data_IF_897149607218
#
_entry.id   IF_897149607218
#
_cell.length_a   1.000
_cell.length_b   1.000
_cell.length_c   1.000
_cell.angle_alpha   90.00
_cell.angle_beta   90.00
_cell.angle_gamma   90.00
#
_symmetry.space_group_name_H-M   'P 1'
#
loop_
_entity.id
_entity.type
_entity.pdbx_description
1 polymer ?
#
# COMPACT_ATOMS: atom_id res chain seq x y z
N UNK A 1 -33.49 9.94 9.53
CA UNK A 1 -32.56 10.37 8.84
C UNK A 1 -31.78 11.94 8.84
N UNK A 2 -30.96 12.55 9.88
CA UNK A 2 -30.49 13.38 9.78
C UNK A 2 -29.63 13.81 8.30
N UNK A 3 -29.49 15.09 8.55
CA UNK A 3 -29.04 15.89 6.95
C UNK A 3 -27.36 15.26 6.92
N UNK A 4 -27.04 14.72 5.68
CA UNK A 4 -25.72 15.30 4.93
C UNK A 4 -25.91 16.27 4.27
N UNK A 5 -24.57 17.13 5.27
CA UNK A 5 -24.17 18.73 4.90
C UNK A 5 -22.97 18.96 3.83
N UNK A 6 -22.82 19.63 2.50
CA UNK A 6 -21.48 19.31 2.29
C UNK A 6 -20.88 21.09 2.62
N UNK A 7 -19.85 20.95 3.40
CA UNK A 7 -18.88 22.04 3.72
C UNK A 7 -17.50 22.63 2.57
N UNK A 8 -17.40 23.96 2.76
CA UNK A 8 -16.28 24.18 1.85
C UNK A 8 -15.29 24.50 2.25
N UNK A 9 -14.01 24.04 2.59
CA UNK A 9 -12.58 25.03 3.09
C UNK A 9 -11.88 25.52 2.23
N UNK A 10 -11.17 26.89 2.66
CA UNK A 10 -10.02 27.41 1.48
C UNK A 10 -8.91 26.59 2.30
N UNK A 11 -7.98 26.47 1.72
CA UNK A 11 -6.76 26.07 1.63
C UNK A 11 -5.69 26.97 1.32
N UNK A 12 -4.70 27.22 2.28
CA UNK A 12 -3.31 27.59 1.70
C UNK A 12 -2.06 26.88 2.14
N UNK A 13 -1.41 26.81 0.71
CA UNK A 13 -0.09 25.99 0.77
C UNK A 13 0.86 26.98 0.41
N UNK A 14 2.31 26.92 1.09
CA UNK A 14 3.65 27.94 0.96
C UNK A 14 4.49 28.01 -0.16
N UNK A 15 4.04 27.40 -1.53
CA UNK A 15 4.15 27.61 -2.21
C UNK A 15 3.81 26.84 -3.90
N UNK A 16 2.93 26.93 -5.24
CA UNK A 16 2.55 26.98 -6.27
C UNK A 16 4.00 26.58 -7.52
N UNK A 17 3.77 24.91 -7.73
CA UNK A 17 4.51 24.98 -8.86
C UNK A 17 4.10 23.59 -9.86
N UNK A 18 4.87 23.50 -10.79
CA UNK A 18 4.52 22.34 -11.85
C UNK A 18 5.59 21.30 -12.12
N UNK A 19 5.73 20.12 -11.45
CA UNK A 19 7.04 19.34 -11.38
C UNK A 19 6.53 18.20 -12.18
N UNK A 20 8.03 17.57 -12.90
CA UNK A 20 7.42 15.91 -12.92
C UNK A 20 7.01 14.62 -11.83
N UNK A 21 6.79 13.73 -12.55
CA UNK A 21 6.28 13.12 -11.39
C UNK A 21 7.44 12.35 -10.70
N UNK A 22 7.18 12.12 -9.82
CA UNK A 22 7.84 10.88 -9.08
C UNK A 22 7.90 9.61 -9.46
N UNK A 23 8.94 8.54 -8.89
CA UNK A 23 8.88 7.27 -9.58
C UNK A 23 7.95 6.58 -8.54
N UNK A 24 7.46 6.89 -7.44
CA UNK A 24 6.67 6.18 -6.84
C UNK A 24 4.86 6.37 -7.65
N UNK A 25 4.44 8.10 -8.29
CA UNK A 25 3.10 8.22 -8.83
C UNK A 25 3.33 7.51 -10.69
N UNK A 26 4.31 7.56 -10.95
CA UNK A 26 4.41 6.55 -12.33
C UNK A 26 4.47 5.27 -12.15
N UNK A 27 5.38 4.38 -10.90
CA UNK A 27 4.58 3.27 -10.51
C UNK A 27 3.23 3.28 -10.70
N UNK A 28 2.57 3.90 -9.78
CA UNK A 28 1.13 3.74 -9.50
C UNK A 28 0.49 3.70 -10.98
N UNK A 29 0.67 4.76 -11.18
CA UNK A 29 0.03 4.53 -12.89
C UNK A 29 0.22 3.78 -13.25
N UNK A 30 1.12 2.78 -13.80
CA UNK A 30 1.39 1.62 -14.48
C UNK A 30 0.24 0.54 -13.46
N UNK A 31 -0.35 0.46 -12.20
CA UNK A 31 -0.90 -0.81 -11.52
C UNK A 31 -2.68 -0.21 -12.14
N UNK A 32 -3.27 -1.45 -12.84
CA UNK A 32 -4.11 -1.33 -13.41
C UNK A 32 -5.68 -1.44 -11.75
N UNK A 33 -5.17 -1.71 -10.77
CA UNK A 33 -5.84 -1.68 -9.54
C UNK A 33 -5.08 -1.18 -8.30
N UNK A 34 -4.31 -0.01 -8.58
CA UNK A 34 -4.64 0.76 -7.30
C UNK A 34 -5.59 1.72 -6.23
N UNK A 35 -5.93 0.75 -5.55
CA UNK A 35 -7.33 1.28 -4.79
C UNK A 35 -6.77 2.67 -3.94
N UNK A 36 -7.44 3.51 -4.07
CA UNK A 36 -8.00 4.32 -2.70
C UNK A 36 -7.47 4.14 -1.57
N UNK A 37 -6.10 4.71 -1.25
CA UNK A 37 -5.93 4.47 0.48
C UNK A 37 -6.81 4.79 1.51
N UNK A 38 -7.70 4.59 2.21
CA UNK A 38 -8.93 4.90 3.27
C UNK A 38 -8.06 4.84 4.48
N UNK A 39 -8.35 5.87 5.46
CA UNK A 39 -8.28 5.29 7.38
C UNK A 39 -9.46 6.07 7.28
N UNK A 40 -10.03 5.44 8.30
CA UNK A 40 -11.09 5.90 9.66
C UNK A 40 -10.36 5.93 10.92
N UNK A 41 -10.59 7.10 11.45
CA UNK A 41 -10.26 7.65 12.72
C UNK A 41 -11.23 7.88 13.84
N UNK A 42 -10.85 7.27 14.74
CA UNK A 42 -12.06 7.22 16.54
C UNK A 42 -10.70 9.09 16.47
N UNK A 43 -12.06 9.95 16.78
CA UNK A 43 -11.70 11.55 17.02
C UNK A 43 -11.76 11.87 18.66
N UNK A 44 -10.68 12.59 19.44
CA UNK A 44 -11.04 12.86 20.74
C UNK A 44 -12.36 13.72 20.25
N UNK A 45 -12.99 13.67 21.73
CA UNK A 45 -13.97 14.85 21.33
C UNK A 45 -13.81 16.15 20.34
N UNK A 46 -14.33 16.28 19.90
CA UNK A 46 -13.94 17.94 19.15
C UNK A 46 -15.04 18.55 18.28
N UNK A 47 -14.83 20.37 18.74
CA UNK A 47 -15.83 20.55 17.32
C UNK A 47 -15.39 20.55 16.59
N UNK A 48 -16.44 20.94 15.72
CA UNK A 48 -16.53 20.95 13.90
C UNK A 48 -16.01 22.14 13.47
N UNK A 49 -15.90 23.38 14.06
CA UNK A 49 -14.91 24.36 13.63
C UNK A 49 -13.39 24.29 13.67
N UNK A 50 -13.02 23.33 14.69
CA UNK A 50 -11.62 22.95 15.11
C UNK A 50 -11.23 21.55 14.62
N UNK A 51 -12.08 20.79 14.39
CA UNK A 51 -11.78 19.77 12.91
C UNK A 51 -11.49 20.26 12.03
N UNK A 52 -12.07 21.58 11.31
CA UNK A 52 -12.31 21.98 10.18
C UNK A 52 -11.27 22.90 9.71
N UNK A 53 -10.20 23.60 10.72
CA UNK A 53 -8.88 24.22 10.89
C UNK A 53 -8.04 22.98 10.94
N UNK A 54 -8.31 21.96 11.77
CA UNK A 54 -6.88 20.85 11.58
C UNK A 54 -6.92 20.39 10.14
N UNK A 55 -8.01 19.57 9.38
CA UNK A 55 -8.42 19.52 7.81
C UNK A 55 -7.35 20.84 6.93
N UNK A 56 -7.55 22.18 7.25
CA UNK A 56 -7.45 22.41 6.41
C UNK A 56 -5.58 22.79 6.92
N UNK A 57 -5.12 22.65 7.76
CA UNK A 57 -3.89 22.99 8.09
C UNK A 57 -3.47 21.78 7.30
N UNK A 58 -3.47 20.37 7.90
CA UNK A 58 -3.23 19.07 7.12
C UNK A 58 -2.89 19.56 5.46
N UNK A 59 -4.02 20.09 4.62
CA UNK A 59 -3.84 20.08 3.29
C UNK A 59 -2.84 20.99 3.31
N UNK A 60 -2.79 22.38 3.50
CA UNK A 60 -1.76 23.45 3.37
C UNK A 60 -0.72 22.95 3.24
N UNK A 61 -0.21 22.36 4.68
CA UNK A 61 0.80 21.69 4.84
C UNK A 61 1.47 20.69 4.01
N UNK A 62 0.81 19.79 3.38
CA UNK A 62 0.90 18.64 2.62
C UNK A 62 1.01 18.86 1.34
N UNK A 63 2.31 19.31 0.30
CA UNK A 63 2.45 19.38 -1.17
C UNK A 63 1.00 18.35 -1.74
N UNK A 64 1.04 16.76 -1.21
CA UNK A 64 0.95 15.82 -1.94
C UNK A 64 -1.10 16.09 -1.78
N UNK A 65 -1.14 16.25 -0.94
CA UNK A 65 -2.95 16.47 -0.70
C UNK A 65 -3.58 17.44 -0.87
N UNK A 66 -2.39 18.67 -2.06
CA UNK A 66 -3.13 19.49 -2.66
C UNK A 66 -2.45 19.61 -4.28
N UNK A 67 -1.47 18.46 -4.68
CA UNK A 67 -1.58 18.39 -6.13
C UNK A 67 -2.46 17.72 -6.60
N UNK A 68 -2.53 17.70 -8.48
CA UNK A 68 -3.09 17.40 -9.04
C UNK A 68 -2.27 17.31 -10.57
N UNK A 69 -2.73 16.48 -11.26
CA UNK A 69 -2.15 16.00 -12.37
C UNK A 69 -2.44 16.91 -13.51
N UNK A 70 -1.38 17.12 -14.47
CA UNK A 70 -1.64 18.24 -15.64
C UNK A 70 -0.84 17.29 -16.95
N UNK A 71 -1.71 17.38 -17.97
CA UNK A 71 -1.48 16.45 -18.72
C UNK A 71 -2.95 16.26 -19.89
N UNK A 72 -2.52 15.18 -21.29
CA UNK A 72 -3.49 14.75 -21.94
C UNK A 72 -4.89 14.58 -20.85
N UNK A 73 -6.12 14.78 -21.56
CA UNK A 73 -7.04 14.88 -21.13
C UNK A 73 -7.66 14.14 -20.13
N UNK A 74 -7.19 12.59 -20.23
CA UNK A 74 -7.42 11.47 -19.44
C UNK A 74 -6.11 10.98 -18.96
N UNK A 75 -5.50 11.23 -18.24
CA UNK A 75 -3.87 9.97 -17.73
C UNK A 75 -3.98 8.85 -17.43
N UNK A 76 -5.30 8.65 -17.13
CA UNK A 76 -5.58 7.50 -16.65
C UNK A 76 -6.04 6.44 -17.64
N UNK A 77 -6.57 7.04 -19.03
CA UNK A 77 -6.96 6.25 -19.58
C UNK A 77 -5.44 5.89 -21.08
N UNK A 78 -4.43 6.76 -20.23
CA UNK A 78 -3.00 6.37 -21.13
C UNK A 78 -2.33 5.06 -21.27
N UNK A 79 -1.93 4.16 -21.79
CA UNK A 79 -1.57 2.67 -22.26
C UNK A 79 -0.51 2.39 -20.94
N UNK A 80 -0.96 1.58 -20.53
CA UNK A 80 0.14 0.72 -19.02
C UNK A 80 1.13 0.35 -19.60
N UNK A 81 1.21 0.50 -20.60
CA UNK A 81 2.90 -0.61 -21.79
C UNK A 81 3.77 1.22 -21.84
N UNK A 82 2.97 2.33 -21.16
CA UNK A 82 3.96 3.95 -21.74
C UNK A 82 5.10 3.81 -22.04
N UNK A 83 4.81 3.97 -23.87
CA UNK A 83 6.30 3.82 -24.49
C UNK A 83 6.85 5.19 -24.27
N UNK A 84 8.31 5.60 -24.52
CA UNK A 84 9.27 6.52 -23.96
C UNK A 84 8.34 7.89 -24.58
N UNK A 85 8.41 8.64 -23.40
CA UNK A 85 8.23 10.16 -23.52
C UNK A 85 6.77 10.08 -22.78
N UNK A 86 5.78 9.22 -22.56
CA UNK A 86 4.40 9.69 -22.03
C UNK A 86 4.49 9.91 -20.31
N UNK A 87 5.26 9.89 -19.47
CA UNK A 87 5.83 10.01 -18.41
C UNK A 87 6.43 11.81 -18.08
N UNK A 88 6.77 11.94 -19.72
CA UNK A 88 7.16 13.81 -19.74
C UNK A 88 6.17 14.58 -20.41
N UNK A 89 4.97 13.38 -20.77
CA UNK A 89 3.29 14.25 -20.95
C UNK A 89 2.87 14.82 -19.33
N UNK A 90 3.12 14.07 -18.72
CA UNK A 90 1.92 14.21 -17.36
C UNK A 90 2.85 14.82 -15.96
N UNK A 91 2.46 15.97 -15.62
CA UNK A 91 3.18 16.66 -14.47
C UNK A 91 2.31 16.60 -13.45
N UNK A 92 2.95 17.00 -12.55
CA UNK A 92 2.23 17.32 -11.25
C UNK A 92 1.97 18.84 -10.74
N UNK A 93 0.86 19.29 -10.30
CA UNK A 93 0.75 20.48 -10.21
C UNK A 93 0.81 21.05 -8.98
N UNK A 94 1.24 21.52 -7.97
CA UNK A 94 1.07 21.80 -6.87
C UNK A 94 0.40 23.32 -6.53
N UNK A 95 -0.75 23.16 -6.08
CA UNK A 95 -1.55 24.41 -5.77
C UNK A 95 -1.08 25.26 -4.22
N UNK A 96 -1.03 26.52 -4.39
CA UNK A 96 -0.76 27.25 -3.58
C UNK A 96 -1.88 27.53 -2.66
N UNK A 97 -3.14 27.10 -3.33
CA UNK A 97 -4.72 27.97 -2.72
C UNK A 97 -5.07 27.03 -3.69
N UNK A 98 -6.62 26.73 -2.88
CA UNK A 98 -7.25 26.40 -3.50
C UNK A 98 -8.77 25.23 -2.21
N UNK A 99 -10.12 25.24 -2.69
CA UNK A 99 -10.83 24.51 -2.20
C UNK A 99 -11.55 23.24 -2.27
N UNK A 100 -11.17 22.43 -0.64
CA UNK A 100 -11.85 21.33 -0.78
C UNK A 100 -13.04 21.36 -0.14
N UNK A 101 -13.66 20.21 -0.51
CA UNK A 101 -15.26 19.97 -0.50
C UNK A 101 -15.16 18.93 0.93
N UNK A 102 -16.03 18.86 2.02
CA UNK A 102 -16.01 18.26 2.69
C UNK A 102 -17.08 17.77 3.23
N UNK A 103 -17.56 16.16 3.43
CA UNK A 103 -18.88 15.52 3.83
C UNK A 103 -19.17 15.79 5.84
N UNK A 104 -20.33 16.66 5.84
CA UNK A 104 -20.61 16.54 7.68
C UNK A 104 -21.56 15.84 7.40
N UNK A 105 -21.56 15.27 8.46
CA UNK A 105 -22.46 13.63 8.76
C UNK A 105 -23.17 13.75 9.58
N UNK A 106 -24.31 14.92 10.08
CA UNK A 106 -24.94 14.71 11.41
C UNK A 106 -25.85 13.38 11.77
N UNK A 107 -25.46 12.45 13.15
CA UNK A 107 -26.41 11.26 13.23
C UNK A 107 -26.50 11.45 15.02
N UNK A 108 -27.50 10.22 15.10
CA UNK A 108 -27.46 10.16 16.93
C UNK A 108 -26.49 9.11 17.16
N UNK A 109 -25.99 9.44 18.51
CA UNK A 109 -24.77 8.69 18.96
C UNK A 109 -24.72 6.67 18.11
N UNK A 110 -25.68 6.25 18.92
CA UNK A 110 -26.35 4.79 18.56
C UNK A 110 -26.15 4.74 16.80
N UNK A 111 -25.91 5.55 15.99
CA UNK A 111 -26.40 5.49 14.26
C UNK A 111 -24.60 5.72 13.84
N UNK A 112 -23.47 6.05 14.67
CA UNK A 112 -22.29 6.71 14.51
C UNK A 112 -21.86 5.72 13.42
N UNK A 113 -21.39 4.38 14.28
CA UNK A 113 -21.19 2.91 13.86
C UNK A 113 -21.23 2.90 11.63
N UNK A 114 -23.06 2.80 11.71
CA UNK A 114 -23.76 2.55 10.53
C UNK A 114 -23.37 4.08 9.41
N UNK A 115 -23.22 5.09 9.85
CA UNK A 115 -23.34 6.69 9.05
C UNK A 115 -21.25 6.17 8.79
N UNK A 116 -20.41 5.59 9.58
CA UNK A 116 -19.27 5.55 9.39
C UNK A 116 -19.05 4.84 8.36
N UNK A 117 -19.59 3.61 8.10
CA UNK A 117 -19.42 2.80 7.64
C UNK A 117 -20.13 2.79 6.07
N UNK A 118 -21.15 3.86 5.97
CA UNK A 118 -21.52 3.90 4.75
C UNK A 118 -20.73 5.23 4.23
N UNK A 119 -20.69 5.73 5.11
CA UNK A 119 -19.60 7.15 4.34
C UNK A 119 -18.20 6.58 3.93
N UNK A 120 -17.24 5.40 4.22
CA UNK A 120 -16.14 4.81 3.98
C UNK A 120 -16.66 4.60 2.56
N UNK A 121 -17.49 3.40 2.02
CA UNK A 121 -18.13 2.80 1.13
C UNK A 121 -17.96 3.61 0.43
N UNK A 122 -18.45 4.37 0.23
CA UNK A 122 -19.37 5.53 -0.56
C UNK A 122 -18.01 6.21 -1.08
N UNK A 123 -16.87 6.86 -0.23
CA UNK A 123 -16.28 7.45 -0.60
C UNK A 123 -14.83 7.07 -1.07
N UNK A 124 -14.51 5.11 -0.93
CA UNK A 124 -13.71 4.52 -1.43
C UNK A 124 -14.00 4.15 -2.43
N UNK A 125 -15.20 3.92 -3.22
CA UNK A 125 -15.50 2.74 -4.13
C UNK A 125 -15.16 3.80 -5.06
N UNK A 126 -15.30 4.97 -5.17
CA UNK A 126 -15.35 5.98 -6.52
C UNK A 126 -13.85 5.89 -6.93
N UNK A 127 -13.82 6.10 -8.24
CA UNK A 127 -12.03 6.11 -8.72
C UNK A 127 -11.99 7.57 -8.65
N UNK A 128 -10.92 8.44 -8.31
CA UNK A 128 -9.98 9.72 -8.22
C UNK A 128 -10.32 10.47 -10.00
N UNK A 129 -10.66 11.54 -10.22
CA UNK A 129 -10.61 11.77 -11.14
C UNK A 129 -9.30 12.84 -11.03
N UNK A 130 -7.96 12.63 -11.41
CA UNK A 130 -6.24 13.09 -10.69
C UNK A 130 -6.39 14.59 -11.59
N UNK A 131 -6.71 15.17 -12.62
CA UNK A 131 -7.21 16.29 -12.96
C UNK A 131 -8.11 17.50 -12.46
N UNK A 132 -9.02 17.11 -11.77
CA UNK A 132 -10.26 17.88 -11.69
C UNK A 132 -10.34 18.28 -10.21
N UNK A 133 -9.87 16.86 -9.70
CA UNK A 133 -10.05 16.72 -8.10
C UNK A 133 -8.89 16.64 -7.03
N UNK A 134 -9.30 16.91 -5.67
CA UNK A 134 -8.30 17.18 -5.36
C UNK A 134 -8.00 15.83 -4.80
N UNK A 135 -6.54 14.96 -4.26
CA UNK A 135 -6.73 13.79 -3.82
C UNK A 135 -6.98 13.38 -2.38
N UNK A 136 -7.49 13.89 -2.01
CA UNK A 136 -8.29 13.85 -0.50
C UNK A 136 -9.82 13.86 -0.98
N UNK A 137 -10.22 12.96 0.03
CA UNK A 137 -11.80 12.74 0.43
C UNK A 137 -12.11 13.06 2.03
N UNK A 138 -12.69 13.61 2.68
CA UNK A 138 -13.22 13.85 3.96
C UNK A 138 -14.67 13.25 4.17
N UNK A 139 -14.72 12.63 5.28
CA UNK A 139 -16.26 12.46 5.95
C UNK A 139 -15.89 13.17 7.24
N UNK A 140 -16.85 14.06 8.19
CA UNK A 140 -16.84 14.10 9.88
C UNK A 140 -18.35 13.41 10.06
N UNK A 141 -17.97 12.75 11.13
CA UNK A 141 -19.15 12.16 11.67
C UNK A 141 -19.43 12.81 12.65
N UNK A 142 -20.75 13.88 13.25
CA UNK A 142 -21.33 14.55 14.11
C UNK A 142 -22.46 14.08 14.61
N UNK A 143 -22.17 13.61 16.23
CA UNK A 143 -22.73 13.17 17.24
C UNK A 143 -23.07 13.64 18.52
N UNK A 144 -24.26 14.33 18.33
CA UNK A 144 -24.35 15.29 19.68
C UNK A 144 -23.65 16.36 19.76
N UNK A 145 -23.46 17.19 18.62
CA UNK A 145 -22.69 18.92 18.25
C UNK A 145 -20.50 18.21 18.29
N UNK A 146 -20.67 16.97 18.56
CA UNK A 146 -19.45 16.98 18.16
C UNK A 146 -19.18 16.18 17.63
N UNK A 147 -17.47 16.29 17.01
CA UNK A 147 -17.19 14.71 16.17
C UNK A 147 -16.47 13.66 16.51
N UNK A 148 -16.90 12.82 16.05
CA UNK A 148 -16.59 12.03 17.15
C UNK A 148 -16.23 10.34 16.17
N UNK A 149 -15.74 10.65 14.91
CA UNK A 149 -14.80 10.07 13.76
C UNK A 149 -14.56 10.87 12.56
N UNK A 150 -13.56 10.28 11.72
CA UNK A 150 -13.75 11.00 10.66
C UNK A 150 -12.87 9.51 9.43
N UNK A 151 -13.49 10.26 8.18
CA UNK A 151 -13.03 9.31 7.18
C UNK A 151 -12.69 9.88 6.19
N UNK A 152 -11.03 9.70 6.18
CA UNK A 152 -10.11 9.80 5.13
C UNK A 152 -9.78 9.08 3.57
N UNK A 153 -9.65 9.50 2.70
CA UNK A 153 -9.99 8.62 1.91
C UNK A 153 -8.55 9.82 0.53
N UNK A 154 -7.50 9.12 0.36
CA UNK A 154 -6.48 9.71 -0.33
C UNK A 154 -6.40 8.89 -2.01
N UNK A 155 -6.29 9.83 -2.89
CA UNK A 155 -5.23 9.04 -4.14
C UNK A 155 -4.43 8.23 -3.49
N UNK A 156 -3.84 7.29 -4.34
CA UNK A 156 -2.74 6.04 -3.97
C UNK A 156 -1.81 7.02 -4.97
N UNK A 157 -2.21 7.95 -5.49
CA UNK A 157 -1.04 8.81 -6.64
C UNK A 157 -0.51 9.63 -5.68
N UNK A 158 -1.36 10.47 -4.56
CA UNK A 158 -0.79 11.59 -3.56
C UNK A 158 0.23 10.43 -2.55
N UNK A 159 -0.51 9.43 -2.02
CA UNK A 159 -0.07 8.37 -0.87
C UNK A 159 0.01 7.12 -1.02
N UNK A 160 0.84 6.43 -0.89
CA UNK A 160 1.19 5.26 -0.19
C UNK A 160 0.36 4.60 1.05
N UNK A 161 0.48 3.52 2.02
CA UNK A 161 -0.11 3.38 3.29
C UNK A 161 0.86 3.69 4.21
N UNK A 162 1.87 4.16 3.93
CA UNK A 162 3.02 4.35 4.79
C UNK A 162 2.92 5.77 5.02
N UNK A 163 2.78 6.74 4.07
CA UNK A 163 2.10 8.32 3.52
C UNK A 163 1.06 8.69 4.27
N UNK A 164 -0.10 7.69 4.14
CA UNK A 164 -1.51 7.49 5.06
C UNK A 164 -1.11 7.68 6.27
N UNK A 165 -0.64 6.66 6.63
CA UNK A 165 -0.01 6.98 8.15
C UNK A 165 0.38 8.03 8.60
N UNK A 166 0.97 8.80 8.09
CA UNK A 166 1.77 9.96 8.40
C UNK A 166 0.48 11.34 8.48
N UNK A 167 -0.44 11.23 7.35
CA UNK A 167 -1.77 11.69 7.40
C UNK A 167 -2.08 11.51 8.76
N UNK A 168 -2.96 10.76 8.91
CA UNK A 168 -3.21 10.69 10.02
C UNK A 168 -2.64 10.73 11.39
N UNK A 169 -1.17 10.86 11.81
CA UNK A 169 -0.71 11.21 12.65
C UNK A 169 -0.65 12.71 12.91
N UNK A 170 -0.21 13.43 11.65
CA UNK A 170 -0.43 14.88 11.42
C UNK A 170 -1.44 15.48 11.87
N UNK A 171 -2.62 14.74 11.73
CA UNK A 171 -3.96 15.46 11.78
C UNK A 171 -4.25 15.41 12.98
N UNK A 172 -3.94 13.51 13.89
CA UNK A 172 -4.21 13.64 15.21
C UNK A 172 -3.14 14.51 15.79
N UNK A 173 -2.09 15.05 15.24
CA UNK A 173 -1.48 16.07 16.27
C UNK A 173 -2.23 17.35 15.94
N UNK A 174 -2.47 18.09 14.79
CA UNK A 174 -3.34 19.05 14.53
C UNK A 174 -4.51 19.30 15.68
N UNK A 175 -5.51 17.99 15.85
CA UNK A 175 -6.43 18.17 16.19
C UNK A 175 -6.03 18.43 17.84
N UNK A 176 -4.73 18.34 18.08
CA UNK A 176 -4.54 18.41 19.60
C UNK A 176 -3.73 19.66 19.63
N UNK A 177 -4.10 20.79 18.92
CA UNK A 177 -3.29 21.94 18.82
C UNK A 177 -1.63 22.00 18.38
N UNK A 178 -0.99 20.98 18.46
CA UNK A 178 0.17 20.45 18.27
C UNK A 178 1.02 20.37 16.81
N UNK A 179 2.02 20.76 16.02
CA UNK A 179 2.17 20.07 15.09
C UNK A 179 3.81 20.43 14.71
N UNK A 180 4.49 19.92 14.58
CA UNK A 180 6.26 19.74 14.24
C UNK A 180 6.43 20.06 13.13
N UNK A 181 7.22 21.36 13.31
CA UNK A 181 8.16 21.62 12.00
C UNK A 181 8.74 20.60 11.50
N UNK A 182 9.01 19.68 9.99
CA UNK A 182 8.94 18.95 9.73
C UNK A 182 9.58 19.66 8.61
N UNK A 183 11.34 18.89 8.30
CA UNK A 183 11.83 19.46 7.00
C UNK A 183 11.89 18.09 6.39
N UNK A 184 10.89 17.31 5.80
CA UNK A 184 10.88 16.33 5.09
C UNK A 184 10.70 17.09 3.48
N UNK A 185 11.60 16.14 2.65
CA UNK A 185 11.82 16.17 1.16
C UNK A 185 10.00 16.79 0.88
N UNK A 186 9.90 16.95 0.11
CA UNK A 186 8.38 17.19 -0.67
C UNK A 186 8.20 16.88 -2.10
N UNK A 187 7.49 16.15 -2.46
CA UNK A 187 7.34 14.97 -3.68
C UNK A 187 7.96 15.94 -5.05
N UNK A 188 7.55 17.19 -5.21
CA UNK A 188 8.05 17.71 -6.37
C UNK A 188 9.86 17.38 -6.56
N UNK A 189 10.25 18.23 -5.54
CA UNK A 189 11.68 18.13 -5.18
C UNK A 189 12.24 16.48 -5.01
N UNK A 190 11.56 16.09 -4.76
CA UNK A 190 12.04 14.62 -5.16
C UNK A 190 11.69 13.86 -6.50
N UNK A 191 10.72 14.52 -7.13
CA UNK A 191 10.74 14.21 -8.62
C UNK A 191 11.90 14.28 -9.04
N UNK A 192 12.35 16.32 -9.21
CA UNK A 192 13.38 16.68 -9.59
C UNK A 192 14.82 15.98 -9.43
N UNK A 193 14.82 15.20 -8.13
CA UNK A 193 16.34 15.09 -7.72
C UNK A 193 16.54 12.93 -8.52
N UNK A 194 15.08 12.74 -8.86
CA UNK A 194 15.00 11.18 -9.42
C UNK A 194 15.49 11.69 -10.74
N UNK A 195 15.33 12.47 -11.18
CA UNK A 195 15.37 12.78 -13.39
C UNK A 195 17.04 13.21 -13.24
N UNK A 196 17.21 13.94 -11.97
CA UNK A 196 19.25 14.40 -12.07
C UNK A 196 20.16 13.44 -11.94
N UNK A 197 19.72 12.78 -10.59
CA UNK A 197 20.78 11.84 -10.21
C UNK A 197 20.50 9.85 -10.00
N UNK A 198 19.01 9.77 -10.27
CA UNK A 198 18.62 9.08 -10.17
C UNK A 198 18.90 7.29 -11.15
N UNK A 199 19.26 8.01 -12.23
CA UNK A 199 20.30 6.93 -13.75
C UNK A 199 20.96 5.83 -12.84
N UNK A 200 22.19 5.72 -11.49
CA UNK A 200 22.50 4.29 -11.43
C UNK A 200 21.93 3.92 -10.66
N UNK A 201 21.42 4.48 -9.73
CA UNK A 201 19.93 3.50 -8.84
C UNK A 201 19.59 2.46 -9.93
N UNK A 202 18.95 3.25 -10.81
CA UNK A 202 17.58 2.16 -11.98
C UNK A 202 18.82 1.49 -12.69
N UNK A 203 19.56 1.81 -13.53
CA UNK A 203 20.70 0.73 -13.67
C UNK A 203 21.00 -0.21 -12.83
N UNK A 204 21.40 -0.11 -11.49
CA UNK A 204 21.76 -1.28 -10.43
C UNK A 204 20.39 -2.32 -10.23
N UNK A 205 19.61 -1.49 -10.26
CA UNK A 205 17.63 -2.29 -10.34
C UNK A 205 17.72 -3.31 -11.64
N UNK A 206 17.80 -2.68 -12.92
CA UNK A 206 17.85 -3.62 -13.78
C UNK A 206 18.56 -4.70 -14.24
N UNK A 207 19.66 -4.45 -13.46
CA UNK A 207 21.28 -5.33 -13.72
C UNK A 207 20.79 -6.31 -12.58
N UNK A 208 19.98 -6.12 -11.31
CA UNK A 208 19.61 -7.55 -10.76
C UNK A 208 18.60 -8.18 -10.66
N UNK A 209 17.32 -7.63 -11.56
CA UNK A 209 15.83 -7.57 -11.78
C UNK A 209 16.63 -8.63 -13.16
N UNK A 210 17.43 -7.98 -14.22
CA UNK A 210 17.60 -9.47 -15.43
C UNK A 210 18.14 -10.27 -15.00
N UNK A 211 19.27 -10.49 -13.83
CA UNK A 211 20.43 -11.55 -13.47
C UNK A 211 19.61 -12.29 -12.38
N UNK A 212 18.61 -11.95 -11.93
CA UNK A 212 17.46 -12.78 -11.05
C UNK A 212 16.50 -13.48 -12.12
N UNK A 213 16.05 -12.66 -12.79
CA UNK A 213 15.04 -13.41 -13.88
C UNK A 213 15.19 -14.34 -14.71
N UNK A 214 16.85 -13.99 -15.25
CA UNK A 214 17.13 -15.37 -16.13
C UNK A 214 17.61 -16.71 -15.62
N UNK A 215 17.04 -16.68 -14.24
CA UNK A 215 17.16 -18.22 -13.35
C UNK A 215 16.04 -18.77 -13.14
N UNK A 216 14.47 -18.28 -13.80
CA UNK A 216 13.36 -18.54 -13.01
C UNK A 216 13.14 -18.85 -14.47
N UNK A 217 12.35 -19.85 -14.46
CA UNK A 217 10.89 -20.09 -15.47
C UNK A 217 9.41 -19.21 -15.65
N UNK A 218 9.52 -18.16 -16.24
CA UNK A 218 8.08 -17.48 -15.92
C UNK A 218 6.82 -17.58 -16.37
N UNK A 219 5.98 -18.13 -15.43
CA UNK A 219 4.76 -19.00 -15.89
C UNK A 219 3.75 -18.05 -16.17
N UNK A 220 3.18 -18.04 -17.42
CA UNK A 220 1.67 -16.81 -17.49
C UNK A 220 0.77 -17.66 -16.76
N UNK A 221 -0.22 -16.71 -16.07
CA UNK A 221 -1.13 -16.95 -15.49
C UNK A 221 -2.67 -17.17 -16.53
N UNK A 222 -3.62 -17.88 -15.97
CA UNK A 222 -4.80 -18.71 -16.88
C UNK A 222 -5.54 -17.13 -16.93
N UNK A 223 -5.47 -16.55 -18.09
CA UNK A 223 -6.74 -15.72 -18.66
C UNK A 223 -8.05 -16.07 -17.47
N UNK A 224 -8.37 -14.76 -16.82
CA UNK A 224 -9.47 -14.94 -16.03
C UNK A 224 -9.73 -13.00 -15.16
N UNK A 225 -10.55 -12.71 -14.47
CA UNK A 225 -10.51 -11.06 -13.99
C UNK A 225 -10.15 -11.53 -12.61
N UNK A 226 -9.25 -10.55 -11.98
CA UNK A 226 -8.19 -10.38 -11.24
C UNK A 226 -9.85 -10.85 -9.62
N UNK A 227 -9.28 -11.28 -9.14
CA UNK A 227 -10.13 -11.32 -7.92
C UNK A 227 -9.45 -11.39 -6.53
N UNK A 228 -9.98 -10.33 -5.99
CA UNK A 228 -9.79 -10.03 -4.23
C UNK A 228 -10.13 -11.03 -3.07
N UNK A 229 -9.56 -11.52 -2.26
CA UNK A 229 -10.04 -12.66 -1.35
C UNK A 229 -9.20 -12.54 0.11
N UNK A 230 -10.00 -12.27 1.42
CA UNK A 230 -9.29 -11.53 2.45
C UNK A 230 -9.81 -12.86 3.46
N UNK A 231 -9.05 -13.47 3.74
CA UNK A 231 -8.99 -14.84 4.89
C UNK A 231 -8.60 -13.80 6.34
N UNK A 232 -10.01 -14.32 7.17
CA UNK A 232 -9.15 -13.87 8.62
C UNK A 232 -9.02 -14.96 9.93
N UNK A 233 -7.62 -14.52 10.06
CA UNK A 233 -7.70 -16.00 11.15
C UNK A 233 -6.52 -15.66 12.09
N UNK A 234 -7.09 -15.69 13.58
CA UNK A 234 -5.98 -15.76 14.69
C UNK A 234 -5.24 -16.61 14.64
N UNK A 235 -5.53 -17.86 14.46
CA UNK A 235 -4.53 -18.62 14.77
C UNK A 235 -3.72 -18.86 13.97
N UNK A 236 -3.74 -18.34 12.59
CA UNK A 236 -2.72 -18.10 11.66
C UNK A 236 -1.52 -16.99 11.92
N UNK A 237 -2.39 -15.95 12.54
CA UNK A 237 -1.74 -14.78 12.98
C UNK A 237 -0.38 -15.60 14.16
N UNK A 238 -1.10 -15.74 15.16
CA UNK A 238 -0.52 -16.59 16.16
C UNK A 238 0.55 -17.59 15.68
N UNK A 239 0.54 -18.68 14.60
CA UNK A 239 1.09 -19.54 14.45
C UNK A 239 2.62 -18.78 13.71
N UNK A 240 2.34 -17.92 12.59
CA UNK A 240 2.91 -17.14 12.05
C UNK A 240 4.27 -16.11 13.08
N UNK A 241 3.78 -15.82 14.15
CA UNK A 241 4.14 -14.76 15.10
C UNK A 241 5.39 -15.91 15.51
N UNK A 242 4.82 -17.35 16.00
CA UNK A 242 5.85 -18.51 16.86
C UNK A 242 7.05 -18.59 16.17
N UNK A 243 6.59 -18.64 14.63
CA UNK A 243 7.79 -18.73 12.91
C UNK A 243 8.54 -17.87 13.84
N UNK A 244 7.85 -16.35 13.35
CA UNK A 244 8.95 -15.11 13.12
C UNK A 244 9.66 -15.47 14.26
N UNK A 245 9.32 -15.53 15.61
CA UNK A 245 9.82 -15.44 16.62
C UNK A 245 11.33 -16.42 16.67
N UNK A 246 10.76 -17.74 16.23
CA UNK A 246 11.89 -19.20 16.33
C UNK A 246 13.06 -18.35 15.29
N UNK A 247 12.64 -17.68 14.05
CA UNK A 247 13.84 -17.44 12.91
C UNK A 247 14.62 -16.17 13.54
N UNK A 248 13.99 -15.10 14.05
CA UNK A 248 14.06 -14.11 14.77
C UNK A 248 14.27 -12.76 12.98
N UNK A 249 12.85 -13.41 12.55
CA UNK A 249 12.33 -12.47 11.31
C UNK A 249 11.05 -12.07 11.77
N UNK A 250 10.43 -11.06 11.03
CA UNK A 250 8.73 -10.72 11.26
C UNK A 250 8.04 -11.33 10.54
N UNK A 251 6.73 -11.90 11.13
CA UNK A 251 5.52 -12.46 10.66
C UNK A 251 5.55 -12.34 9.10
N UNK A 252 5.57 -10.97 8.16
CA UNK A 252 5.17 -10.80 6.62
C UNK A 252 6.53 -11.53 5.92
N UNK A 253 7.30 -11.69 6.91
CA UNK A 253 8.84 -12.78 6.04
C UNK A 253 8.12 -14.50 5.96
N UNK A 254 7.58 -14.46 7.14
CA UNK A 254 7.32 -16.33 7.15
C UNK A 254 6.03 -15.87 6.12
N UNK A 255 4.66 -14.95 6.13
CA UNK A 255 3.73 -15.27 5.31
C UNK A 255 4.43 -15.53 3.37
N UNK A 256 5.30 -14.42 3.39
CA UNK A 256 5.91 -14.36 1.98
C UNK A 256 6.71 -16.05 1.10
N UNK A 257 7.58 -16.51 2.13
CA UNK A 257 7.92 -17.74 2.21
C UNK A 257 6.59 -18.74 2.27
N UNK A 258 5.53 -18.97 2.81
CA UNK A 258 4.44 -19.83 2.80
C UNK A 258 4.01 -19.28 1.30
N UNK A 259 3.39 -18.46 1.04
CA UNK A 259 3.20 -18.01 -0.51
C UNK A 259 4.06 -18.74 -1.46
N UNK A 260 5.23 -17.83 -1.27
CA UNK A 260 6.00 -19.07 -2.08
C UNK A 260 6.14 -20.09 -2.37
N UNK A 261 6.08 -21.03 -1.02
CA UNK A 261 5.65 -22.96 -1.21
C UNK A 261 4.54 -22.95 -2.22
N UNK A 262 3.75 -22.09 -2.01
CA UNK A 262 2.11 -22.26 -2.17
C UNK A 262 2.53 -22.44 -3.64
N UNK A 263 2.61 -21.06 -4.21
CA UNK A 263 3.14 -21.05 -5.95
C UNK A 263 3.63 -21.75 -6.43
N UNK A 264 5.34 -21.70 -5.69
CA UNK A 264 5.86 -23.17 -6.18
C UNK A 264 5.06 -24.84 -6.57
N UNK A 265 4.23 -24.76 -5.92
CA UNK A 265 4.01 -26.26 -5.54
C UNK A 265 2.61 -26.17 -6.47
N UNK A 266 2.00 -25.01 -7.07
CA UNK A 266 0.93 -24.87 -8.08
C UNK A 266 1.45 -24.82 -9.58
N UNK A 267 2.56 -24.33 -9.43
CA UNK A 267 2.73 -23.93 -10.70
C UNK A 267 4.57 -25.54 -10.70
N UNK A 268 4.57 -26.65 -10.55
CA UNK A 268 5.42 -27.12 -10.12
C UNK A 268 6.69 -26.41 -10.26
N UNK A 269 7.07 -25.43 -10.07
CA UNK A 269 8.67 -24.66 -9.84
C UNK A 269 8.96 -24.35 -8.77
N UNK A 270 10.20 -25.14 -8.71
CA UNK A 270 11.54 -24.74 -7.55
C UNK A 270 11.77 -23.35 -7.20
N UNK A 271 12.10 -22.16 -8.39
CA UNK A 271 12.37 -21.38 -8.27
C UNK A 271 11.55 -20.07 -8.80
N UNK A 272 10.99 -19.73 -7.52
CA UNK A 272 9.80 -18.93 -7.66
C UNK A 272 10.06 -17.33 -7.35
N UNK A 273 9.52 -16.56 -8.45
CA UNK A 273 10.21 -14.83 -8.46
C UNK A 273 9.00 -14.51 -7.88
N UNK A 274 8.71 -13.76 -6.93
CA UNK A 274 8.11 -12.65 -6.35
C UNK A 274 7.71 -11.03 -6.51
N UNK A 275 7.01 -10.53 -6.80
CA UNK A 275 7.23 -8.73 -6.17
C UNK A 275 6.89 -9.24 -5.12
N UNK A 276 7.55 -7.75 -4.14
CA UNK A 276 6.86 -7.52 -2.95
C UNK A 276 6.85 -6.08 -2.39
N UNK A 277 6.22 -5.10 -2.12
CA UNK A 277 6.15 -3.86 -2.17
C UNK A 277 7.08 -3.44 -0.66
N UNK A 278 7.91 -2.28 -1.57
CA UNK A 278 9.10 -1.80 -0.87
C UNK A 278 8.77 -0.33 -0.39
N UNK A 279 8.60 0.26 1.20
CA UNK A 279 8.34 1.21 1.35
C UNK A 279 9.25 2.11 0.80
N UNK A 280 10.57 2.35 0.88
CA UNK A 280 11.97 2.67 0.82
C UNK A 280 12.04 4.01 1.80
N UNK A 281 11.33 3.61 3.09
CA UNK A 281 11.18 4.54 3.94
C UNK A 281 12.23 4.47 5.07
N UNK A 282 12.86 3.18 5.01
CA UNK A 282 14.18 3.18 5.79
C UNK A 282 15.64 4.59 5.02
N UNK A 283 15.10 4.78 3.76
CA UNK A 283 15.83 6.04 3.46
C UNK A 283 15.74 6.96 4.31
N UNK A 284 16.78 7.83 5.02
CA UNK A 284 16.57 9.72 5.53
C UNK A 284 15.44 10.20 5.23
N UNK A 285 15.96 10.36 3.78
CA UNK A 285 15.49 11.28 2.69
C UNK A 285 14.04 11.19 2.17
N UNK A 286 13.43 9.65 2.37
CA UNK A 286 11.76 9.27 2.21
C UNK A 286 10.91 8.85 3.10
N UNK A 287 11.82 9.31 5.04
CA UNK A 287 11.35 8.69 6.45
C UNK A 287 9.87 9.21 6.95
N UNK A 288 9.59 10.82 5.90
CA UNK A 288 8.33 11.54 6.90
C UNK A 288 7.97 12.25 6.12
N UNK A 289 8.28 11.45 4.58
CA UNK A 289 8.09 12.20 3.57
C UNK A 289 6.26 11.80 2.84
N UNK A 290 5.13 12.66 3.02
CA UNK A 290 3.80 12.36 2.67
C UNK A 290 3.85 12.33 0.92
N UNK A 291 3.71 11.33 0.36
CA UNK A 291 3.81 11.00 -1.13
C UNK A 291 3.54 9.16 -1.52
N UNK A 292 3.28 9.20 -2.25
CA UNK A 292 3.63 7.55 -3.06
C UNK A 292 5.30 7.43 -2.94
N UNK A 293 5.66 6.36 -2.32
CA UNK A 293 7.07 6.02 -2.40
C UNK A 293 7.54 4.73 -2.77
N UNK A 294 6.54 3.86 -2.35
CA UNK A 294 6.42 2.41 -1.68
C UNK A 294 6.88 2.13 -3.87
N UNK A 295 8.11 1.24 -3.86
CA UNK A 295 7.80 0.45 -5.82
C UNK A 295 8.43 -0.81 -5.09
N UNK A 296 7.72 -1.71 -6.06
CA UNK A 296 8.24 -3.21 -6.21
C UNK A 296 9.91 -4.05 -5.64
N UNK A 297 10.13 -4.54 -5.03
CA UNK A 297 11.05 -5.22 -4.88
C UNK A 297 11.07 -6.90 -5.68
N UNK A 298 12.21 -7.63 -6.25
CA UNK A 298 11.87 -9.07 -6.92
C UNK A 298 12.52 -9.66 -5.70
N UNK A 299 11.83 -11.14 -5.59
CA UNK A 299 12.49 -11.86 -4.42
C UNK A 299 12.43 -12.85 -5.12
N UNK A 300 13.47 -13.52 -5.45
CA UNK A 300 13.36 -15.10 -6.17
C UNK A 300 13.94 -16.28 -4.67
N UNK A 301 12.82 -17.28 -4.75
CA UNK A 301 12.92 -17.97 -3.49
C UNK A 301 13.17 -19.69 -4.22
N UNK A 302 14.39 -20.42 -3.98
CA UNK A 302 14.47 -21.82 -3.94
C UNK A 302 13.61 -22.58 -2.94
N UNK A 303 12.65 -23.22 -3.45
CA UNK A 303 12.28 -24.11 -2.50
C UNK A 303 12.93 -25.85 -2.61
N UNK A 304 13.61 -25.84 -3.02
CA UNK A 304 14.48 -27.01 -3.01
C UNK A 304 15.57 -26.37 -1.36
N UNK A 305 15.05 -26.50 -0.54
CA UNK A 305 15.41 -26.22 0.96
C UNK A 305 14.90 -27.40 2.01
N UNK A 306 16.02 -27.50 2.90
CA UNK A 306 16.06 -28.96 3.96
C UNK A 306 14.46 -28.93 4.63
N UNK A 307 14.21 -27.46 4.88
CA UNK A 307 12.94 -27.08 6.09
C UNK A 307 12.29 -26.00 5.33
N UNK A 308 10.82 -25.73 5.94
CA UNK A 308 10.15 -23.96 6.03
C UNK A 308 10.70 -23.64 6.95
N UNK A 309 11.68 -23.82 8.08
CA UNK A 309 12.37 -22.44 8.46
C UNK A 309 13.75 -22.05 7.36
N UNK A 310 14.22 -23.06 7.16
CA UNK A 310 14.96 -22.62 5.93
C UNK A 310 14.76 -22.01 4.59
N UNK A 311 13.42 -22.00 4.26
CA UNK A 311 12.70 -20.91 3.57
C UNK A 311 12.61 -19.76 3.86
N UNK A 312 12.38 -19.37 5.34
CA UNK A 312 11.52 -18.65 5.93
C UNK A 312 13.28 -17.27 6.01
N UNK A 313 14.38 -18.26 6.10
CA UNK A 313 15.57 -17.74 6.92
C UNK A 313 16.12 -17.26 5.51
N UNK A 314 15.84 -18.09 4.44
CA UNK A 314 16.15 -17.32 2.91
C UNK A 314 15.39 -16.61 2.62
N UNK A 315 14.39 -16.59 2.76
CA UNK A 315 13.08 -15.27 2.41
C UNK A 315 13.59 -14.25 3.00
N UNK A 316 13.82 -13.92 4.38
CA UNK A 316 14.43 -12.69 4.70
C UNK A 316 15.33 -11.87 3.93
N UNK A 317 16.83 -12.57 3.76
CA UNK A 317 17.78 -12.27 3.07
C UNK A 317 17.57 -11.97 1.27
N UNK A 318 16.57 -12.76 0.95
CA UNK A 318 16.32 -12.38 -0.22
C UNK A 318 15.35 -11.01 -0.20
N UNK A 319 14.56 -10.57 1.02
CA UNK A 319 13.92 -9.49 0.66
C UNK A 319 15.01 -8.10 1.67
N UNK A 320 15.52 -8.27 2.47
CA UNK A 320 16.85 -7.20 2.46
C UNK A 320 17.88 -6.86 1.54
N UNK A 321 17.76 -8.01 0.43
CA UNK A 321 18.57 -7.69 -0.75
C UNK A 321 17.93 -6.84 -1.72
N UNK A 322 16.40 -7.35 -1.74
CA UNK A 322 15.13 -6.55 -2.56
C UNK A 322 15.43 -5.13 -2.38
N UNK A 323 15.05 -4.79 -0.77
CA UNK A 323 15.32 -3.33 -0.30
C UNK A 323 16.38 -2.74 -1.18
N UNK A 324 17.71 -2.92 -1.84
CA UNK A 324 18.74 -2.41 -2.42
C UNK A 324 18.12 -2.12 -3.97
N UNK A 325 17.23 -2.14 -4.35
CA UNK A 325 17.35 -2.48 -5.47
C UNK A 325 15.82 -1.96 -6.11
N UNK A 326 14.74 -1.80 -4.95
CA UNK A 326 13.67 -1.00 -5.19
C UNK A 326 13.44 0.54 -5.30
N UNK A 327 14.55 1.17 -5.67
CA UNK A 327 14.17 2.11 -6.44
C UNK A 327 14.83 2.46 -7.45
N UNK A 328 13.99 2.73 -8.38
CA UNK A 328 14.28 3.36 -9.80
C UNK A 328 13.66 4.01 -10.58
N UNK A 329 13.73 4.35 -11.79
CA UNK A 329 12.71 4.41 -13.06
C UNK A 329 11.95 3.66 -13.76
N UNK A 330 10.96 3.38 -13.23
CA UNK A 330 9.76 2.24 -13.62
C UNK A 330 9.38 2.24 -14.84
N UNK A 331 9.87 3.45 -15.95
CA UNK A 331 9.46 3.27 -17.20
C UNK A 331 10.64 2.46 -17.91
N UNK A 332 12.00 2.52 -17.45
CA UNK A 332 13.18 2.03 -17.70
C UNK A 332 13.18 0.64 -16.88
N UNK A 333 12.75 -0.11 -15.97
CA UNK A 333 12.50 -0.47 -15.76
C UNK A 333 11.84 -1.64 -16.73
N UNK A 334 10.43 -1.46 -17.01
CA UNK A 334 9.80 -2.29 -17.65
C UNK A 334 10.15 -2.18 -18.88
N UNK A 335 10.73 -0.95 -19.40
CA UNK A 335 11.46 -1.63 -20.98
C UNK A 335 12.52 -2.72 -20.83
N UNK A 336 13.39 -2.63 -19.84
CA UNK A 336 14.29 -3.67 -19.69
C UNK A 336 14.24 -4.58 -19.33
N UNK A 337 12.97 -5.18 -18.81
CA UNK A 337 12.80 -6.57 -17.62
C UNK A 337 11.35 -6.69 -18.70
N UNK A 338 11.06 -7.03 -19.93
CA UNK A 338 9.52 -7.23 -20.51
C UNK A 338 9.09 -9.09 -19.90
N UNK A 339 7.74 -8.94 -19.45
CA UNK A 339 7.51 -10.42 -19.05
C UNK A 339 7.10 -9.96 -16.85
N UNK A 340 5.84 -10.16 -16.98
CA UNK A 340 5.22 -9.53 -15.72
C UNK A 340 5.67 -11.12 -14.73
N UNK A 341 6.32 -10.88 -13.62
CA UNK A 341 6.22 -11.74 -12.89
C UNK A 341 5.19 -12.61 -12.33
N UNK A 342 4.78 -13.32 -12.13
CA UNK A 342 3.81 -14.05 -11.94
C UNK A 342 2.77 -13.88 -10.85
N UNK A 343 3.27 -13.06 -9.75
CA UNK A 343 2.49 -13.00 -8.48
C UNK A 343 3.14 -12.16 -7.83
N UNK A 344 2.69 -10.92 -6.99
CA UNK A 344 2.61 -9.56 -6.09
C UNK A 344 2.56 -10.07 -5.00
N UNK A 345 2.93 -10.18 -4.08
CA UNK A 345 2.62 -10.14 -2.68
C UNK A 345 3.07 -8.64 -1.93
N UNK A 346 2.04 -7.87 -1.73
CA UNK A 346 2.23 -6.87 -0.60
C UNK A 346 1.65 -7.44 0.80
N UNK A 347 2.64 -7.11 1.27
CA UNK A 347 2.17 -7.34 3.18
C UNK A 347 2.15 -5.88 3.86
N UNK A 348 0.97 -5.83 3.94
CA UNK A 348 0.68 -4.61 4.75
C UNK A 348 0.65 -4.49 6.49
N UNK A 349 1.04 -3.65 7.24
CA UNK A 349 0.27 -4.24 8.82
C UNK A 349 -0.97 -3.23 8.91
N UNK A 350 -2.16 -4.33 9.39
CA UNK A 350 -3.67 -3.74 9.95
C UNK A 350 -3.07 -2.30 10.79
N UNK A 351 -3.80 -1.19 9.96
CA UNK A 351 -3.87 -0.12 10.73
C UNK A 351 -5.04 -0.57 11.87
N UNK A 352 -5.67 -0.05 13.09
CA UNK A 352 -6.66 -0.87 14.05
C UNK A 352 -7.59 -0.84 13.43
N UNK A 353 -8.58 -1.45 13.06
CA UNK A 353 -9.90 -1.66 13.37
C UNK A 353 -10.71 -1.26 11.86
N UNK A 354 -9.97 -2.41 10.87
CA UNK A 354 -10.71 -2.02 9.45
C UNK A 354 -12.34 -3.44 9.31
N UNK A 355 -12.89 -2.94 9.48
CA UNK A 355 -14.21 -3.97 8.74
C UNK A 355 -14.14 -3.95 7.64
N UNK A 356 -14.89 -5.70 6.96
CA UNK A 356 -14.42 -6.17 5.72
C UNK A 356 -15.11 -5.33 5.32
N UNK A 357 -15.23 -5.27 3.56
CA UNK A 357 -16.23 -4.90 2.79
C UNK A 357 -17.38 -5.51 2.45
N UNK A 358 -18.45 -5.03 2.49
CA UNK A 358 -19.76 -5.92 2.47
C UNK A 358 -19.94 -6.71 1.35
N UNK A 359 -19.54 -6.15 0.28
CA UNK A 359 -19.30 -7.01 -0.94
C UNK A 359 -17.83 -7.47 -1.70
N UNK A 360 -17.60 -8.63 -2.39
CA UNK A 360 -16.76 -8.59 -3.14
C UNK A 360 -17.06 -8.11 -4.26
N UNK A 361 -15.55 -6.66 -4.39
CA UNK A 361 -15.82 -5.82 -5.43
C UNK A 361 -14.73 -6.56 -6.33
N UNK A 362 -14.88 -6.29 -7.78
CA UNK A 362 -13.76 -7.06 -8.69
C UNK A 362 -13.24 -5.77 -8.35
N UNK A 363 -11.72 -6.28 -7.91
CA UNK A 363 -10.52 -5.55 -7.83
C UNK A 363 -9.02 -6.41 -8.63
N UNK A 364 -8.33 -5.30 -9.37
CA UNK A 364 -7.20 -6.24 -9.43
C UNK A 364 -6.33 -6.62 -8.52
N UNK A 365 -6.31 -7.62 -8.31
CA UNK A 365 -5.06 -8.45 -7.23
C UNK A 365 -6.18 -8.59 -6.08
N UNK A 366 -5.52 -9.13 -5.17
CA UNK A 366 -5.48 -9.19 -3.13
C UNK A 366 -4.80 -8.77 -1.74
N UNK A 367 -5.13 -8.29 -1.39
CA UNK A 367 -4.16 -7.17 -0.51
C UNK A 367 -3.50 -8.13 1.02
N UNK A 368 -2.17 -8.72 1.07
CA UNK A 368 -1.89 -9.44 2.29
C UNK A 368 -1.99 -8.43 3.12
N UNK A 369 -2.25 -8.48 4.29
CA UNK A 369 -2.64 -7.56 5.54
C UNK A 369 -2.07 -7.69 6.70
N UNK A 370 -1.49 -7.97 7.49
CA UNK A 370 -1.03 -8.61 8.65
C UNK A 370 -1.14 -7.90 10.13
N UNK A 371 -1.91 -7.86 10.91
CA UNK A 371 -2.43 -7.47 12.43
C UNK A 371 -3.06 -8.45 13.14
N UNK A 372 -2.87 -8.96 14.39
CA UNK A 372 -4.18 -9.94 14.79
C UNK A 372 -4.93 -10.65 14.39
N UNK A 373 -5.30 -10.91 12.97
CA UNK A 373 -6.50 -11.68 12.57
C UNK A 373 -6.79 -11.76 11.12
N UNK A 374 -5.81 -11.08 10.35
CA UNK A 374 -6.21 -10.79 8.37
C UNK A 374 -4.84 -11.85 7.79
N UNK A 375 -5.51 -12.14 6.64
CA UNK A 375 -4.33 -12.05 5.27
C UNK A 375 -5.36 -12.58 4.06
N UNK A 376 -5.15 -11.80 3.32
CA UNK A 376 -5.47 -11.57 2.32
C UNK A 376 -4.08 -11.78 0.50
N UNK A 377 -5.24 -12.57 -0.41
CA UNK A 377 -3.92 -12.81 -0.93
C UNK A 377 -4.22 -12.77 -2.64
N UNK A 378 -2.80 -11.97 -2.95
CA UNK A 378 -3.02 -10.99 -4.22
C UNK A 378 -2.51 -12.32 -5.41
N UNK A 379 -3.24 -11.91 -6.72
CA UNK A 379 -2.86 -12.39 -8.17
C UNK A 379 -3.56 -11.56 -9.25
N UNK A 380 -2.71 -10.73 -10.27
CA UNK A 380 -3.38 -10.17 -10.98
C UNK A 380 -3.58 -11.14 -12.50
N UNK A 381 -4.01 -12.53 -11.80
CA UNK A 381 -3.52 -13.49 -12.31
C UNK A 381 -3.86 -15.14 -11.74
N UNK A 382 -5.66 -15.25 -12.05
CA UNK A 382 -6.40 -16.22 -11.08
C UNK A 382 -5.72 -17.68 -11.62
N UNK A 383 -4.62 -17.80 -10.77
CA UNK A 383 -3.76 -19.08 -10.68
C UNK A 383 -4.64 -20.50 -10.29
N UNK A 384 -5.04 -20.27 -9.33
CA UNK A 384 -6.04 -21.05 -8.29
C UNK A 384 -7.11 -20.66 -7.66
N UNK A 385 -8.49 -21.40 -7.77
CA UNK A 385 -9.18 -21.44 -6.51
C UNK A 385 -8.52 -20.54 -5.16
N UNK A 386 -9.03 -19.23 -5.13
CA UNK A 386 -8.03 -18.80 -3.50
C UNK A 386 -8.41 -19.92 -2.50
N UNK A 387 -9.90 -20.55 -2.33
CA UNK A 387 -9.79 -21.24 -0.90
C UNK A 387 -9.03 -22.74 -0.96
N UNK A 388 -8.52 -22.72 -2.25
CA UNK A 388 -7.14 -23.97 -2.04
C UNK A 388 -5.72 -23.28 -1.43
N UNK A 389 -5.64 -22.25 -2.00
CA UNK A 389 -4.41 -21.45 -1.50
C UNK A 389 -4.40 -21.16 -0.12
N UNK A 390 -5.72 -20.70 0.30
CA UNK A 390 -5.85 -20.49 1.80
C UNK A 390 -5.82 -21.74 2.84
N UNK A 391 -6.26 -23.35 2.54
CA UNK A 391 -6.11 -24.33 2.91
C UNK A 391 -4.91 -24.86 2.95
N UNK A 392 -4.09 -24.43 2.62
CA UNK A 392 -2.52 -24.93 2.08
C UNK A 392 -1.53 -24.06 2.81
N UNK A 393 -2.17 -22.80 2.77
CA UNK A 393 -1.76 -21.99 3.78
C UNK A 393 -1.11 -22.58 5.35
N UNK A 394 -2.80 -22.64 5.73
CA UNK A 394 -2.71 -23.07 6.95
C UNK A 394 -2.23 -24.16 7.27
N UNK A 395 -2.90 -25.03 6.19
CA UNK A 395 -1.89 -26.40 7.18
C UNK A 395 -0.26 -26.07 7.19
N UNK A 396 0.57 -25.34 5.99
CA UNK A 396 1.52 -25.39 6.39
C UNK A 396 2.58 -24.37 7.46
N UNK A 397 1.36 -23.11 7.67
CA UNK A 397 1.90 -22.57 9.02
C UNK A 397 1.66 -23.34 10.51
N UNK A 398 0.91 -23.90 10.33
CA UNK A 398 0.39 -24.50 11.66
C UNK A 398 1.71 -25.93 11.94
N UNK A 399 1.46 -26.73 10.84
CA UNK A 399 2.51 -27.85 10.80
C UNK A 399 4.20 -26.98 11.37
N UNK A 400 4.41 -26.30 10.72
CA UNK A 400 5.52 -25.69 10.53
C UNK A 400 5.67 -24.94 12.43
N UNK A 401 4.44 -24.13 13.20
CA UNK A 401 4.55 -23.58 14.12
C UNK A 401 4.59 -24.92 15.74
N UNK A 402 3.22 -26.07 14.97
CA UNK A 402 3.16 -26.88 16.25
C UNK A 402 3.30 -28.11 16.12
N UNK A 403 3.60 -28.72 15.00
CA UNK A 403 3.87 -29.84 14.34
C UNK A 403 5.86 -30.31 14.59
N UNK A 404 6.70 -29.39 15.15
CA UNK A 404 8.04 -29.72 15.36
C UNK A 404 7.62 -31.19 16.09
N UNK A 405 8.81 -32.21 15.84
CA UNK A 405 9.21 -33.36 16.60
C UNK A 405 9.35 -32.64 18.02
N UNK A 406 9.12 -33.07 18.91
CA UNK A 406 9.77 -33.00 20.43
C UNK A 406 10.87 -33.25 20.09
N UNK A 407 12.27 -32.25 20.15
CA UNK A 407 13.64 -32.46 20.61
C UNK A 407 13.75 -33.95 21.62
N UNK A 408 14.08 -35.33 21.19
CA UNK A 408 14.22 -35.96 22.22
C UNK A 408 14.91 -35.56 23.36
N UNK A 409 14.39 -35.14 24.69
CA UNK A 409 15.16 -34.69 25.74
C UNK A 409 15.81 -36.01 26.41
N UNK A 410 17.13 -36.44 25.55
CA UNK A 410 17.71 -37.06 26.02
C UNK A 410 17.96 -37.51 27.46
N UNK A 411 17.57 -38.67 28.49
CA UNK A 411 17.21 -38.96 29.72
C UNK A 411 18.73 -38.68 30.40
N UNK A 412 18.96 -38.07 31.62
CA UNK A 412 20.07 -37.47 31.99
C UNK A 412 20.94 -38.88 32.50
N UNK A 413 21.81 -38.83 32.24
CA UNK A 413 23.08 -39.93 32.42
C UNK A 413 22.98 -39.36 33.86
#
# INVERSE_FOLDING_TARGET
MKARVTMKIVFTGERSLVAPLTWGQRHVMRQHSALNVTRVLDTPPVLLPLAVDAITALVGRHEALRTRLIGPDRPEDLPADLADGVAELVRQQVASTGALTLDVLHCAPEETATVLAGARTRLATRAFNHVEEWPLRVAVVVAADIVVHMVLVCSPLAVDDNGMDLVVKDLGLLLRGALPVRSATRPADEAQRQRETGAPLTERAIRHWRTQLRRVTLVDAPPGEPAAVTLRSTALGNAAHVVAQRHGVRPSTVYLAAFAKVVGTLTDENLVPLRTVVSNRFHPDCRDVVASVAQDGLVVLDLAVPSFGDLVTQTWRAVVRAHRFARYDPDKLAKAVPGRPFACVDVRPLGQREPPPATPHPVGGAHLTVGRAEVTLHSDTTLVPVEDCLRALENLLFSAAYQVKPERVAPPA
#
